data_IF_722966530670
#
_entry.id   IF_722966530670
#
_cell.length_a   1.000
_cell.length_b   1.000
_cell.length_c   1.000
_cell.angle_alpha   90.00
_cell.angle_beta   90.00
_cell.angle_gamma   90.00
#
_symmetry.space_group_name_H-M   'P 1'
#
loop_
_entity.id
_entity.type
_entity.pdbx_description
1 polymer ?
#
# COMPACT_ATOMS: atom_id res chain seq x y z
N UNK A 1 9.01 -9.34 -5.14
CA UNK A 1 10.07 -8.34 -4.44
C UNK A 1 8.86 -6.69 -4.54
N UNK A 2 8.84 -6.03 -3.28
CA UNK A 2 8.01 -5.01 -2.94
C UNK A 2 8.82 -3.89 -3.77
N UNK A 3 8.79 -2.50 -3.81
CA UNK A 3 9.01 -1.68 -4.66
C UNK A 3 9.32 -0.24 -3.82
N UNK A 4 10.49 0.48 -3.60
CA UNK A 4 10.36 1.43 -2.70
C UNK A 4 10.66 2.82 -3.55
N UNK A 5 10.19 3.77 -3.73
CA UNK A 5 10.59 5.01 -3.90
C UNK A 5 10.68 6.06 -2.71
N UNK A 6 12.23 6.79 -2.98
CA UNK A 6 12.60 7.56 -1.69
C UNK A 6 12.39 8.75 -2.25
N UNK A 7 12.25 9.67 -1.51
CA UNK A 7 11.86 11.27 -2.22
C UNK A 7 12.41 12.36 -1.31
N UNK A 8 13.31 12.99 -1.30
CA UNK A 8 13.78 13.76 0.11
C UNK A 8 14.60 15.16 -0.95
N UNK A 9 14.79 16.37 -0.75
CA UNK A 9 15.11 17.33 -1.69
C UNK A 9 17.03 17.19 -1.25
N UNK A 10 17.25 16.79 -0.03
CA UNK A 10 18.62 16.61 0.08
C UNK A 10 19.16 15.10 -0.10
N UNK A 11 20.56 14.86 -1.33
CA UNK A 11 21.44 14.44 -1.81
C UNK A 11 21.42 13.30 -0.77
N UNK A 12 22.43 13.73 0.64
CA UNK A 12 23.23 13.00 1.47
C UNK A 12 21.77 12.48 1.98
N UNK A 13 21.04 12.62 2.47
CA UNK A 13 19.62 11.83 2.90
C UNK A 13 18.89 10.83 2.29
N UNK A 14 19.19 11.07 0.86
CA UNK A 14 18.36 9.98 0.11
C UNK A 14 20.04 8.81 -0.13
N UNK A 15 21.00 9.35 -0.06
CA UNK A 15 22.48 8.66 0.08
C UNK A 15 21.90 7.76 1.41
N UNK A 16 21.81 8.37 2.42
CA UNK A 16 21.99 7.47 3.62
C UNK A 16 20.86 6.56 3.68
N UNK A 17 19.74 6.66 3.00
CA UNK A 17 18.58 5.81 3.18
C UNK A 17 18.60 4.92 2.42
N UNK A 18 18.84 4.80 1.24
CA UNK A 18 19.61 3.72 0.46
C UNK A 18 20.72 2.81 1.13
N UNK A 19 21.73 3.02 2.17
CA UNK A 19 22.28 2.73 2.86
C UNK A 19 22.30 1.83 3.86
N UNK A 20 21.24 2.73 4.91
CA UNK A 20 20.89 2.57 6.05
C UNK A 20 20.56 1.12 6.65
N UNK A 21 19.50 0.55 5.40
CA UNK A 21 19.10 -0.89 5.31
C UNK A 21 19.43 -1.92 4.21
N UNK A 22 19.77 -3.18 4.63
CA UNK A 22 19.85 -3.96 3.17
C UNK A 22 18.54 -4.22 3.09
N UNK A 23 17.73 -3.58 1.86
CA UNK A 23 16.15 -3.04 1.33
C UNK A 23 16.23 -4.41 0.68
N UNK A 24 17.07 -5.25 0.41
CA UNK A 24 17.03 -6.72 -0.68
C UNK A 24 16.60 -7.74 0.44
N UNK A 25 17.41 -8.17 1.27
CA UNK A 25 16.74 -8.87 2.61
C UNK A 25 15.85 -8.38 3.46
N UNK A 26 15.37 -7.54 3.30
CA UNK A 26 13.94 -7.41 3.88
C UNK A 26 12.94 -7.11 2.67
N UNK A 27 13.35 -7.61 1.20
CA UNK A 27 12.25 -7.86 0.26
C UNK A 27 11.49 -6.39 -0.94
N UNK A 28 12.47 -5.76 -0.55
CA UNK A 28 12.35 -4.62 -0.95
C UNK A 28 13.45 -3.86 -2.08
N UNK A 29 13.14 -3.30 -3.46
CA UNK A 29 14.38 -2.83 -4.06
C UNK A 29 13.76 -1.53 -4.43
N UNK A 30 15.09 -0.64 -4.62
CA UNK A 30 14.73 0.97 -4.78
C UNK A 30 14.47 1.24 -6.00
N UNK A 31 13.24 1.58 -6.54
CA UNK A 31 12.84 1.61 -7.79
C UNK A 31 12.86 3.27 -8.70
N UNK A 32 13.40 3.84 -7.77
CA UNK A 32 13.19 5.21 -7.89
C UNK A 32 13.66 6.17 -6.81
N UNK A 33 14.16 7.65 -7.22
CA UNK A 33 14.08 8.43 -6.61
C UNK A 33 13.95 10.20 -6.87
N UNK A 34 13.81 10.76 -6.20
CA UNK A 34 12.90 11.77 -5.96
C UNK A 34 13.83 13.26 -5.35
N UNK A 35 14.14 14.31 -6.00
CA UNK A 35 14.98 15.46 -5.67
C UNK A 35 13.43 16.63 -5.18
N UNK A 36 12.49 16.22 -5.90
CA UNK A 36 11.41 17.41 -5.32
C UNK A 36 10.13 16.58 -5.71
N UNK A 37 9.08 17.92 -5.49
CA UNK A 37 7.82 17.12 -4.92
C UNK A 37 7.19 16.69 -6.36
N UNK A 38 7.54 17.29 -7.42
CA UNK A 38 6.51 16.87 -8.91
C UNK A 38 7.62 15.22 -9.41
N UNK A 39 8.50 15.48 -9.55
CA UNK A 39 9.34 14.13 -10.03
C UNK A 39 8.82 12.81 -8.71
N UNK A 40 8.78 13.17 -7.46
CA UNK A 40 8.13 12.28 -6.14
C UNK A 40 6.63 12.02 -7.20
N UNK A 41 5.87 12.63 -7.19
CA UNK A 41 4.31 12.52 -7.48
C UNK A 41 4.75 11.71 -8.75
N UNK A 42 5.37 11.99 -10.02
CA UNK A 42 5.33 11.56 -11.31
C UNK A 42 5.68 10.25 -11.05
N UNK A 43 7.46 9.90 -10.46
CA UNK A 43 7.60 8.71 -9.73
C UNK A 43 7.26 7.59 -9.23
N UNK A 44 5.89 8.05 -8.04
CA UNK A 44 4.41 7.55 -7.55
C UNK A 44 3.55 6.92 -8.90
N UNK A 45 3.28 7.85 -9.33
CA UNK A 45 1.72 7.44 -10.61
C UNK A 45 2.64 6.57 -11.75
N UNK A 46 3.85 6.99 -12.24
CA UNK A 46 4.61 5.86 -12.93
C UNK A 46 5.00 4.48 -12.76
N UNK A 47 5.28 4.89 -11.62
CA UNK A 47 5.96 3.16 -10.81
C UNK A 47 5.05 2.51 -10.51
N UNK A 48 3.95 3.03 -9.53
CA UNK A 48 3.29 2.53 -8.45
C UNK A 48 3.92 1.71 -7.70
N UNK A 49 4.86 2.34 -6.43
CA UNK A 49 5.69 1.95 -6.20
C UNK A 49 5.00 0.94 -4.61
N UNK A 50 5.40 -0.04 -3.82
CA UNK A 50 4.46 -0.35 -2.85
C UNK A 50 4.62 -0.09 -1.66
N UNK A 51 6.02 1.13 -1.57
CA UNK A 51 6.30 1.93 -0.23
C UNK A 51 7.01 3.33 -0.82
N UNK A 52 6.33 4.46 -0.18
CA UNK A 52 7.41 5.53 -0.45
C UNK A 52 8.07 5.96 0.84
N UNK A 53 9.30 6.41 0.43
CA UNK A 53 9.83 7.47 1.90
C UNK A 53 9.59 8.56 1.32
N UNK A 54 8.57 10.04 2.44
CA UNK A 54 8.72 11.08 1.06
C UNK A 54 9.36 11.98 2.11
N UNK A 55 10.38 12.74 2.23
CA UNK A 55 10.39 14.06 2.93
C UNK A 55 8.81 15.02 2.93
N UNK A 56 8.97 15.77 3.75
CA UNK A 56 7.53 17.06 3.88
C UNK A 56 7.75 18.22 3.15
N UNK A 57 9.05 18.36 3.44
CA UNK A 57 9.64 19.82 2.82
C UNK A 57 10.38 20.01 1.33
N UNK A 58 9.57 19.83 0.72
CA UNK A 58 10.48 19.29 -0.82
C UNK A 58 9.96 20.34 -1.61
N UNK A 59 11.02 21.38 -2.92
CA UNK A 59 10.86 22.36 -3.74
C UNK A 59 9.61 21.40 -4.24
N UNK A 60 8.81 22.74 -4.87
CA UNK A 60 7.56 22.55 -5.35
C UNK A 60 6.02 22.31 -5.08
N UNK A 61 6.46 20.50 -4.28
CA UNK A 61 5.09 20.25 -3.86
C UNK A 61 5.67 19.43 -2.20
N UNK A 62 4.81 20.00 -1.60
CA UNK A 62 5.07 19.39 -0.14
C UNK A 62 4.59 18.05 -0.04
N UNK A 63 5.40 17.74 0.97
CA UNK A 63 4.67 15.76 0.75
C UNK A 63 3.61 15.46 1.17
N UNK A 64 2.84 16.50 2.25
CA UNK A 64 1.01 15.87 2.27
C UNK A 64 0.50 16.74 0.98
N UNK A 65 1.33 17.41 0.09
CA UNK A 65 -0.06 17.93 -1.40
C UNK A 65 0.38 16.63 -1.91
N UNK A 66 1.76 16.19 -2.19
CA UNK A 66 2.14 14.36 -3.19
C UNK A 66 0.68 13.64 -2.52
N UNK A 67 0.83 12.83 -1.25
CA UNK A 67 0.20 12.39 -0.49
C UNK A 67 -1.84 12.73 -1.40
N UNK A 68 -1.62 13.51 -1.02
CA UNK A 68 -3.53 14.10 -1.43
C UNK A 68 -3.22 13.66 -2.64
N UNK A 69 -2.93 14.19 -3.62
CA UNK A 69 -2.99 14.06 -4.72
C UNK A 69 -2.74 12.35 -5.49
N UNK A 70 -1.87 11.89 -4.90
CA UNK A 70 -1.64 10.26 -5.38
C UNK A 70 -2.82 9.92 -5.10
N UNK A 71 -3.13 10.00 -3.30
CA UNK A 71 -4.93 9.48 -2.96
C UNK A 71 -5.86 9.69 -4.28
N UNK A 72 -6.33 10.85 -4.43
CA UNK A 72 -6.99 11.53 -5.08
C UNK A 72 -6.84 10.57 -6.63
N UNK A 73 -5.89 10.51 -7.43
CA UNK A 73 -5.48 9.60 -8.33
C UNK A 73 -5.70 7.96 -8.47
N UNK A 74 -5.83 7.70 -7.05
CA UNK A 74 -5.93 6.12 -6.73
C UNK A 74 -4.81 5.48 -6.11
N UNK A 75 -3.70 6.00 -5.81
CA UNK A 75 -2.81 5.50 -5.33
C UNK A 75 -2.97 4.68 -3.81
N UNK A 76 -2.85 3.78 -3.61
CA UNK A 76 -3.07 2.45 -2.54
C UNK A 76 -1.74 2.10 -1.71
N UNK A 77 -0.58 2.62 -2.59
CA UNK A 77 0.71 2.39 -1.94
C UNK A 77 1.00 2.80 -0.62
N UNK A 78 2.22 2.37 0.32
CA UNK A 78 2.54 2.40 1.68
C UNK A 78 3.30 4.18 1.73
N UNK A 79 3.12 4.79 2.57
CA UNK A 79 3.96 6.01 2.98
C UNK A 79 4.37 6.53 4.32
N UNK A 80 5.88 6.51 4.51
CA UNK A 80 6.77 6.93 5.37
C UNK A 80 7.08 8.29 5.28
N UNK A 81 6.54 9.25 6.33
CA UNK A 81 7.24 10.53 6.30
C UNK A 81 8.45 10.67 7.11
N UNK A 82 9.38 11.06 6.23
CA UNK A 82 10.22 11.80 7.18
C UNK A 82 10.41 13.36 7.45
N UNK A 83 10.54 13.95 8.50
CA UNK A 83 9.83 14.99 8.63
C UNK A 83 11.28 15.47 9.64
N UNK A 84 11.96 16.74 9.77
CA UNK A 84 13.15 17.65 9.98
C UNK A 84 12.29 18.22 10.96
N UNK A 85 11.28 18.31 11.08
CA UNK A 85 10.25 18.85 12.51
C UNK A 85 9.34 18.22 13.02
N UNK A 86 8.58 18.45 14.53
CA UNK A 86 7.76 17.84 14.90
C UNK A 86 6.77 18.96 14.86
N UNK A 87 6.58 19.07 13.66
CA UNK A 87 5.12 20.20 13.41
C UNK A 87 3.36 19.59 13.09
N UNK A 88 3.26 19.55 14.55
CA UNK A 88 2.41 18.51 14.76
C UNK A 88 0.90 18.93 13.72
N UNK A 89 0.96 19.78 12.98
CA UNK A 89 -0.28 20.13 11.86
C UNK A 89 0.40 18.97 10.31
N UNK A 90 1.62 18.80 10.45
CA UNK A 90 1.73 18.08 9.24
C UNK A 90 1.73 16.51 9.72
N UNK A 91 1.72 16.33 10.87
CA UNK A 91 1.33 14.62 11.35
C UNK A 91 -0.29 14.65 11.39
N UNK A 92 -1.29 15.51 12.29
CA UNK A 92 -2.14 15.52 12.22
C UNK A 92 -2.69 15.51 10.05
N UNK A 93 -2.16 16.17 9.13
CA UNK A 93 -2.65 15.77 7.79
C UNK A 93 -2.42 14.41 7.34
N UNK A 94 -1.08 14.18 7.79
CA UNK A 94 -0.87 12.69 7.16
C UNK A 94 -1.49 11.37 7.92
N UNK A 95 -1.98 11.34 9.11
CA UNK A 95 -3.19 10.67 9.44
C UNK A 95 -4.41 11.02 8.61
N UNK A 96 -4.44 11.72 8.26
CA UNK A 96 -5.89 12.49 7.67
C UNK A 96 -6.04 11.78 6.16
N UNK A 97 -4.88 11.28 5.82
CA UNK A 97 -4.33 10.91 4.48
C UNK A 97 -3.99 9.46 4.03
N UNK A 98 -4.20 8.92 5.22
CA UNK A 98 -3.61 7.22 5.13
C UNK A 98 -1.97 7.05 5.50
N UNK A 99 -1.30 8.00 5.76
CA UNK A 99 0.35 7.48 5.88
C UNK A 99 0.38 6.64 6.87
N UNK A 100 1.31 5.88 6.99
CA UNK A 100 1.61 4.62 7.72
C UNK A 100 2.54 5.18 8.97
N UNK A 101 3.40 5.45 8.85
CA UNK A 101 4.48 5.95 9.79
C UNK A 101 4.87 7.88 9.20
N UNK A 102 5.27 7.99 10.54
CA UNK A 102 5.74 9.38 10.61
C UNK A 102 7.20 9.33 11.56
N UNK A 103 8.10 9.81 10.87
CA UNK A 103 9.44 9.73 11.45
C UNK A 103 10.15 10.60 11.39
N UNK A 104 10.80 11.16 12.41
CA UNK A 104 11.54 12.09 12.58
C UNK A 104 13.17 12.21 12.25
N UNK A 105 13.50 13.04 11.83
CA UNK A 105 14.78 13.67 11.24
C UNK A 105 15.68 13.91 12.57
N UNK A 106 16.80 13.38 13.13
CA UNK A 106 17.66 12.46 12.37
C UNK A 106 17.23 11.04 12.34
N UNK A 107 17.28 10.36 11.30
CA UNK A 107 16.21 9.07 11.39
C UNK A 107 16.99 7.84 12.44
N UNK A 108 16.35 7.44 13.00
CA UNK A 108 16.78 6.40 13.70
C UNK A 108 16.79 4.92 12.94
N UNK A 109 16.99 3.84 12.93
CA UNK A 109 18.01 2.99 11.97
C UNK A 109 16.80 1.99 12.46
N UNK A 110 16.61 1.59 13.66
CA UNK A 110 15.71 0.64 14.57
C UNK A 110 14.29 1.11 14.02
N UNK A 111 13.80 2.55 14.30
CA UNK A 111 12.76 2.84 14.05
C UNK A 111 11.90 2.72 12.73
N UNK A 112 13.78 2.81 11.25
CA UNK A 112 13.06 2.67 10.23
C UNK A 112 12.68 1.42 10.10
N UNK A 113 13.72 0.38 10.65
CA UNK A 113 13.78 -0.96 10.27
C UNK A 113 12.44 -1.44 10.49
N UNK A 114 11.72 -1.32 12.04
CA UNK A 114 10.58 -1.22 12.89
C UNK A 114 9.04 -1.23 11.52
N UNK A 115 8.94 0.54 11.23
CA UNK A 115 8.01 0.53 10.08
C UNK A 115 8.39 -0.20 8.82
N UNK A 116 9.40 -0.59 8.48
CA UNK A 116 9.31 -1.10 7.27
C UNK A 116 9.05 -2.39 7.02
N UNK A 117 9.11 -3.12 8.33
CA UNK A 117 8.63 -4.43 8.92
C UNK A 117 7.28 -4.85 8.79
N UNK A 118 6.66 -3.87 9.56
CA UNK A 118 5.39 -3.73 9.85
C UNK A 118 4.61 -3.39 8.60
N UNK A 119 5.29 -2.69 7.49
CA UNK A 119 4.63 -2.07 6.09
C UNK A 119 4.46 -3.20 5.56
N UNK A 120 5.83 -4.35 5.70
CA UNK A 120 6.02 -5.38 4.46
C UNK A 120 4.76 -7.10 4.94
N UNK A 121 4.49 -7.04 6.14
CA UNK A 121 3.61 -7.48 6.96
C UNK A 121 1.93 -7.23 6.72
N UNK A 122 1.93 -6.18 6.87
CA UNK A 122 0.57 -5.52 6.24
C UNK A 122 0.29 -5.83 4.59
N UNK A 123 1.15 -5.59 3.55
CA UNK A 123 1.47 -5.95 2.28
C UNK A 123 1.04 -7.40 1.53
N UNK A 124 1.84 -8.64 2.97
CA UNK A 124 1.79 -9.49 2.57
C UNK A 124 0.19 -10.24 3.23
N UNK A 125 0.05 -10.11 4.05
CA UNK A 125 -1.62 -9.76 4.73
C UNK A 125 -2.58 -9.28 3.85
N UNK A 126 -2.47 -8.16 2.96
CA UNK A 126 -3.42 -7.70 2.09
C UNK A 126 -3.34 -8.58 0.81
N UNK A 127 -2.30 -8.98 0.01
CA UNK A 127 -2.39 -9.98 -0.61
C UNK A 127 -2.41 -11.59 -0.59
N UNK A 128 -2.51 -11.64 0.58
CA UNK A 128 -3.14 -13.07 0.82
C UNK A 128 -4.83 -12.81 1.08
N UNK A 129 -5.06 -11.71 1.64
CA UNK A 129 -6.56 -11.47 1.60
C UNK A 129 -7.24 -11.59 -0.16
N UNK A 130 -6.67 -11.21 -0.89
CA UNK A 130 -7.02 -10.37 -2.13
C UNK A 130 -7.23 -11.91 -3.02
N UNK A 131 -5.97 -12.80 -2.92
CA UNK A 131 -5.78 -14.24 -3.17
C UNK A 131 -7.04 -15.38 -2.77
N UNK A 132 -7.12 -15.31 -2.05
CA UNK A 132 -8.19 -15.97 -1.28
C UNK A 132 -9.68 -15.23 -1.70
N UNK A 133 -10.08 -13.99 -2.11
CA UNK A 133 -11.00 -13.39 -2.97
C UNK A 133 -11.25 -13.90 -4.10
N UNK A 134 -10.11 -14.10 -4.67
CA UNK A 134 -10.28 -14.57 -6.61
C UNK A 134 -10.06 -15.80 -6.80
N UNK A 135 -9.80 -16.94 -5.93
CA UNK A 135 -10.04 -18.08 -5.63
C UNK A 135 -11.54 -18.69 -5.22
N UNK A 136 -12.12 -17.66 -4.47
CA UNK A 136 -13.51 -17.72 -4.42
C UNK A 136 -14.22 -17.52 -5.62
N UNK A 137 -14.09 -16.22 -6.14
CA UNK A 137 -14.90 -16.22 -7.42
C UNK A 137 -14.47 -16.71 -8.62
N UNK A 138 -13.40 -17.29 -8.89
CA UNK A 138 -12.84 -18.52 -9.87
C UNK A 138 -13.84 -19.97 -9.46
N UNK A 139 -13.67 -19.96 -8.09
CA UNK A 139 -14.75 -21.56 -7.74
C UNK A 139 -15.97 -21.09 -8.18
N UNK A 140 -16.05 -19.85 -8.04
CA UNK A 140 -18.26 -19.37 -8.07
C UNK A 140 -18.12 -19.23 -9.54
N UNK A 141 -17.75 -19.17 -10.53
CA UNK A 141 -17.30 -19.26 -11.75
C UNK A 141 -18.01 -20.43 -12.18
N UNK A 142 -16.82 -21.35 -11.65
CA UNK A 142 -16.50 -22.57 -12.31
C UNK A 142 -17.99 -23.23 -11.91
N UNK A 143 -18.47 -23.17 -10.68
CA UNK A 143 -20.27 -24.27 -10.21
C UNK A 143 -21.02 -23.42 -11.44
N UNK A 144 -20.95 -21.86 -11.58
CA UNK A 144 -22.21 -21.15 -12.08
C UNK A 144 -22.14 -21.55 -13.84
N UNK A 145 -20.70 -22.26 -14.41
CA UNK A 145 -20.69 -22.76 -15.87
C UNK A 145 -21.09 -24.30 -16.02
N UNK A 146 -20.82 -24.96 -14.88
CA UNK A 146 -21.01 -26.30 -14.91
C UNK A 146 -22.61 -26.57 -14.80
N UNK A 147 -23.30 -25.52 -14.05
CA UNK A 147 -24.92 -25.75 -14.05
C UNK A 147 -25.57 -25.28 -15.13
N UNK A 148 -24.93 -23.98 -15.91
CA UNK A 148 -25.24 -23.32 -17.49
C UNK A 148 -25.03 -24.67 -18.20
N UNK A 149 -24.16 -25.36 -18.36
CA UNK A 149 -23.80 -26.75 -18.73
C UNK A 149 -23.99 -27.35 -19.01
N UNK A 150 -24.48 -28.20 -17.91
CA UNK A 150 -25.74 -29.52 -17.44
C UNK A 150 -27.00 -29.47 -17.65
N UNK A 151 -27.31 -27.76 -17.99
CA UNK A 151 -28.44 -27.19 -17.74
C UNK A 151 -29.41 -27.35 -16.65
N UNK A 152 -28.76 -27.56 -15.42
CA UNK A 152 -29.27 -27.41 -13.93
C UNK A 152 -29.57 -25.98 -13.59
N UNK A 153 -28.83 -25.23 -14.23
CA UNK A 153 -29.23 -24.06 -13.98
C UNK A 153 -30.58 -23.17 -14.05
N UNK A 154 -31.56 -22.85 -13.02
CA UNK A 154 -32.86 -22.50 -13.03
C UNK A 154 -32.78 -21.34 -13.16
N UNK A 155 -32.97 -20.87 -13.48
CA UNK A 155 -32.83 -18.95 -13.92
C UNK A 155 -34.39 -18.60 -13.08
N UNK A 156 -35.28 -19.29 -11.99
CA UNK A 156 -36.22 -19.28 -11.77
C UNK A 156 -35.33 -18.35 -9.97
N UNK A 157 -34.78 -17.71 -9.75
CA UNK A 157 -34.85 -16.33 -8.88
C UNK A 157 -35.17 -16.59 -7.24
N UNK A 158 -35.15 -18.28 -7.14
CA UNK A 158 -35.21 -18.70 -5.66
C UNK A 158 -33.86 -19.38 -5.19
N UNK A 159 -32.86 -19.37 -6.45
CA UNK A 159 -31.39 -20.36 -5.56
C UNK A 159 -30.70 -19.41 -5.72
N UNK A 160 -30.73 -18.21 -6.05
CA UNK A 160 -29.38 -17.31 -6.72
C UNK A 160 -28.93 -17.17 -4.99
N UNK A 161 -28.05 -17.28 -4.69
CA UNK A 161 -26.46 -16.81 -3.84
C UNK A 161 -27.17 -15.61 -3.08
N UNK A 162 -27.65 -15.23 -2.32
CA UNK A 162 -28.13 -13.63 -1.63
C UNK A 162 -26.94 -13.14 -1.48
N UNK A 163 -26.98 -11.97 -1.36
CA UNK A 163 -25.25 -11.18 -0.51
C UNK A 163 -25.81 -11.54 0.61
N UNK A 164 -26.46 -11.89 1.54
CA UNK A 164 -26.73 -12.58 2.96
C UNK A 164 -25.88 -13.94 2.56
N UNK A 165 -25.85 -14.51 1.56
CA UNK A 165 -25.37 -15.74 1.66
C UNK A 165 -23.49 -15.59 1.22
N UNK A 166 -23.35 -14.73 0.67
CA UNK A 166 -21.78 -14.36 0.36
C UNK A 166 -21.00 -13.82 1.42
N UNK A 167 -22.37 -12.74 2.57
CA UNK A 167 -21.77 -12.49 3.95
C UNK A 167 -21.53 -13.52 4.83
N UNK A 168 -22.44 -14.55 4.35
CA UNK A 168 -22.02 -16.03 5.29
C UNK A 168 -20.84 -16.71 4.86
N UNK A 169 -20.59 -16.65 3.57
CA UNK A 169 -19.10 -17.09 3.15
C UNK A 169 -17.71 -16.26 3.46
N UNK A 170 -18.31 -15.33 3.91
CA UNK A 170 -16.63 -14.17 4.40
C UNK A 170 -16.67 -14.34 5.69
N UNK A 171 -17.58 -14.42 6.73
CA UNK A 171 -17.90 -14.56 8.36
C UNK A 171 -16.65 -16.07 8.39
N UNK A 172 -17.61 -17.14 7.40
CA UNK A 172 -16.83 -18.45 7.95
C UNK A 172 -15.40 -18.37 7.69
N UNK A 173 -15.32 -17.32 6.79
CA UNK A 173 -13.60 -17.30 6.41
C UNK A 173 -12.80 -17.04 7.75
N UNK A 174 -13.44 -16.15 8.23
CA UNK A 174 -12.84 -15.80 9.62
C UNK A 174 -12.94 -16.29 11.09
N UNK A 175 -13.07 -18.02 10.76
CA UNK A 175 -14.10 -19.05 11.93
C UNK A 175 -12.40 -19.94 11.92
N UNK A 176 -11.60 -19.86 10.63
CA UNK A 176 -10.30 -21.04 10.62
C UNK A 176 -8.97 -20.11 10.59
N UNK A 177 -8.44 -18.84 11.38
CA UNK A 177 -7.72 -18.54 11.89
C UNK A 177 -7.46 -19.60 13.31
#
# INVERSE_FOLDING_TARGET
>A
METVLIADDEKNIREGLKCILDWESLGFHICGEASNGEDALSGILQNNPSLVLLDIRMPKLTGIDIIRIAREQGYEGKFIILSGYSDFAYAQAAIRYGVDFYLTKPIDEDELLTSIQTIKQNLEEARLRQNHIEIYRTKAKDVILHEIITGTYHADGKDALSEEDFAKMELDADIYQ
#
